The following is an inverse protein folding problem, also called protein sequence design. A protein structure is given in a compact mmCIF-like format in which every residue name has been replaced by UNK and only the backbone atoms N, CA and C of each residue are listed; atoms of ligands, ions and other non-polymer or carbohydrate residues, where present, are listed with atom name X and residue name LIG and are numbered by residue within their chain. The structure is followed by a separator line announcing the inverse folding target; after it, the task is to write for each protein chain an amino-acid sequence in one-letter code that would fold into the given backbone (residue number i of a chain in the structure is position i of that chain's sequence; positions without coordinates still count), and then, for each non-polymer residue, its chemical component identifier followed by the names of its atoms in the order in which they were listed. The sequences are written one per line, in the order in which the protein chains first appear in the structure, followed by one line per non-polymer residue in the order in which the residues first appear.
data_IF_013693443827
#
_entry.id   IF_013693443827
#
_cell.length_a   1.000
_cell.length_b   1.000
_cell.length_c   1.000
_cell.angle_alpha   90.00
_cell.angle_beta   90.00
_cell.angle_gamma   90.00
#
_symmetry.space_group_name_H-M   'P 1'
#
loop_
_entity.id
_entity.type
_entity.pdbx_description
1 polymer ?
#
# COMPACT_ATOMS: atom_id res chain seq x y z
N UNK A 1 -10.62 7.41 -14.65
CA UNK A 1 -11.97 7.15 -14.31
C UNK A 1 -13.13 6.01 -15.18
N UNK A 2 -12.61 5.22 -15.73
CA UNK A 2 -13.29 4.64 -16.76
C UNK A 2 -13.31 2.85 -15.86
N UNK A 3 -14.33 1.80 -15.78
CA UNK A 3 -14.31 0.62 -15.61
C UNK A 3 -13.98 0.36 -13.81
N UNK A 4 -14.27 -0.69 -13.61
CA UNK A 4 -14.01 -1.60 -12.21
C UNK A 4 -12.53 -1.48 -12.76
N UNK A 5 -12.33 -2.47 -11.47
CA UNK A 5 -10.85 -2.81 -11.08
C UNK A 5 -10.20 -3.29 -12.04
N UNK A 6 -9.70 -3.60 -13.26
CA UNK A 6 -9.71 -4.82 -14.51
C UNK A 6 -9.37 -6.25 -13.70
N UNK A 7 -10.19 -6.98 -13.86
CA UNK A 7 -10.21 -8.27 -13.16
C UNK A 7 -9.05 -8.57 -12.73
N UNK A 8 -7.61 -8.61 -13.00
CA UNK A 8 -6.03 -8.52 -12.47
C UNK A 8 -6.16 -7.69 -11.72
N UNK A 9 -6.35 -6.55 -11.52
CA UNK A 9 -5.86 -5.77 -10.44
C UNK A 9 -6.99 -5.86 -9.03
N UNK A 10 -8.17 -6.19 -9.19
CA UNK A 10 -9.05 -6.87 -8.13
C UNK A 10 -8.31 -8.08 -7.78
N UNK A 11 -7.78 -9.01 -8.40
CA UNK A 11 -7.69 -10.58 -7.94
C UNK A 11 -6.24 -10.04 -7.06
N UNK A 12 -4.87 -9.58 -7.89
CA UNK A 12 -4.04 -8.62 -6.97
C UNK A 12 -4.62 -7.85 -5.61
N UNK A 13 -4.87 -6.76 -5.51
CA UNK A 13 -5.77 -6.09 -4.56
C UNK A 13 -5.87 -7.38 -3.16
N UNK A 14 -6.85 -7.95 -3.46
CA UNK A 14 -7.76 -8.95 -2.64
C UNK A 14 -6.20 -9.78 -2.23
N UNK A 15 -5.44 -10.36 -3.06
CA UNK A 15 -4.49 -11.01 -2.93
C UNK A 15 -3.23 -10.91 -1.71
N UNK A 16 -3.30 -9.34 -2.13
CA UNK A 16 -2.06 -8.79 -1.35
C UNK A 16 -2.52 -8.26 -0.29
N UNK A 17 -4.09 -7.49 -0.41
CA UNK A 17 -4.42 -7.60 1.25
C UNK A 17 -4.80 -8.62 2.07
N UNK A 18 -5.29 -9.45 1.39
CA UNK A 18 -5.48 -11.06 2.12
C UNK A 18 -4.02 -11.81 2.59
N UNK A 19 -2.89 -11.38 2.39
CA UNK A 19 -1.71 -11.48 2.82
C UNK A 19 -0.80 -10.91 3.77
N UNK A 20 -1.26 -9.65 3.44
CA UNK A 20 -0.72 -8.58 4.47
C UNK A 20 -1.34 -8.68 5.75
N UNK A 21 -2.88 -8.82 5.51
CA UNK A 21 -3.74 -9.20 7.06
C UNK A 21 -3.30 -10.53 7.75
N UNK A 22 -2.96 -11.71 6.81
CA UNK A 22 -2.96 -13.14 7.24
C UNK A 22 -1.56 -13.18 8.16
N UNK A 23 -0.32 -12.02 7.26
CA UNK A 23 1.26 -11.99 7.81
C UNK A 23 0.94 -11.48 8.66
N UNK A 24 0.65 -10.02 9.14
CA UNK A 24 0.17 -8.95 10.08
C UNK A 24 -0.47 -10.30 11.24
N UNK A 25 -1.85 -11.01 11.26
CA UNK A 25 -1.80 -11.59 12.00
C UNK A 25 -1.53 -12.79 12.89
N UNK A 26 -0.36 -13.44 12.08
CA UNK A 26 0.90 -14.84 12.51
C UNK A 26 1.56 -14.03 12.55
N UNK A 27 2.55 -12.49 12.60
CA UNK A 27 3.19 -11.92 13.68
C UNK A 27 2.89 -11.23 14.43
N UNK A 28 1.77 -11.38 14.79
CA UNK A 28 0.64 -10.64 15.88
C UNK A 28 1.62 -11.43 17.08
N UNK A 29 1.66 -13.06 17.05
CA UNK A 29 2.28 -13.57 18.30
C UNK A 29 3.79 -13.64 18.89
N UNK A 30 4.55 -13.27 17.56
CA UNK A 30 5.69 -12.85 17.87
C UNK A 30 6.07 -11.81 18.36
N UNK A 31 5.56 -10.51 17.95
CA UNK A 31 5.92 -9.19 18.38
C UNK A 31 5.43 -8.91 19.84
N UNK A 32 3.97 -9.91 20.15
CA UNK A 32 3.44 -9.58 21.55
C UNK A 32 4.24 -10.19 22.32
N UNK A 33 5.38 -10.78 22.24
CA UNK A 33 6.42 -11.23 23.39
C UNK A 33 7.55 -9.98 23.84
N UNK A 34 7.21 -8.81 22.89
CA UNK A 34 8.36 -8.17 23.13
C UNK A 34 8.12 -6.22 22.94
N UNK A 35 8.44 -5.99 24.47
CA UNK A 35 8.02 -4.49 25.05
C UNK A 35 8.13 -3.82 24.01
N UNK A 36 8.18 -3.67 23.03
CA UNK A 36 9.42 -2.62 21.99
C UNK A 36 8.42 -1.74 21.37
N UNK A 37 6.88 -2.14 21.17
CA UNK A 37 5.74 -1.86 20.70
C UNK A 37 4.57 -1.50 21.15
N UNK A 38 3.87 -0.32 21.96
CA UNK A 38 2.60 -0.34 22.60
C UNK A 38 2.38 0.42 21.63
N UNK A 39 0.61 0.10 21.34
CA UNK A 39 0.38 0.46 19.63
C UNK A 39 -0.81 2.12 20.69
N UNK A 40 -0.73 1.53 21.84
CA UNK A 40 -1.76 2.35 22.82
C UNK A 40 -1.01 3.78 22.92
N UNK A 41 0.09 3.90 23.19
CA UNK A 41 1.06 4.78 23.05
C UNK A 41 2.37 5.48 21.93
N UNK A 42 2.76 4.48 20.82
CA UNK A 42 3.85 4.36 20.23
C UNK A 42 2.79 4.79 18.71
N UNK A 43 1.69 4.63 18.32
CA UNK A 43 1.48 4.61 16.75
C UNK A 43 1.56 6.25 16.27
N UNK A 44 1.76 7.06 17.05
CA UNK A 44 1.55 8.34 16.46
C UNK A 44 3.30 9.12 16.81
N UNK A 45 4.43 8.38 17.12
CA UNK A 45 6.15 8.51 17.17
C UNK A 45 6.40 9.00 15.68
N UNK A 46 6.98 9.90 15.84
CA UNK A 46 7.77 10.21 13.97
C UNK A 46 8.67 8.87 13.42
N UNK A 47 9.42 8.22 14.37
CA UNK A 47 9.93 6.81 14.14
C UNK A 47 8.80 5.82 13.54
N UNK A 48 7.64 5.76 13.79
CA UNK A 48 6.68 5.00 13.58
C UNK A 48 6.04 5.37 12.41
N UNK A 49 6.26 6.45 12.32
CA UNK A 49 5.22 7.71 11.05
C UNK A 49 6.32 7.20 9.76
N UNK A 50 7.43 7.43 10.32
CA UNK A 50 8.44 7.77 9.17
C UNK A 50 7.96 6.51 8.40
N UNK A 51 8.23 5.25 9.19
CA UNK A 51 8.33 3.98 8.73
C UNK A 51 6.99 3.54 8.07
N UNK A 52 5.69 3.92 8.56
CA UNK A 52 4.44 3.83 8.04
C UNK A 52 4.52 4.00 6.60
N UNK A 53 4.91 5.45 7.11
CA UNK A 53 5.01 6.42 5.51
C UNK A 53 5.93 5.67 4.37
N UNK A 54 7.05 5.29 4.94
CA UNK A 54 7.92 4.83 3.78
C UNK A 54 6.76 3.69 3.40
N UNK A 55 6.53 2.84 4.14
CA UNK A 55 6.05 1.34 3.73
C UNK A 55 4.73 1.53 2.72
N UNK A 56 4.04 3.14 3.04
CA UNK A 56 2.88 3.30 2.39
C UNK A 56 3.49 4.11 0.68
N UNK A 57 4.55 4.26 0.80
CA UNK A 57 5.19 4.71 -0.58
C UNK A 57 5.91 3.25 -1.69
N UNK A 58 6.53 2.45 -0.82
CA UNK A 58 7.10 1.44 -1.56
C UNK A 58 5.40 0.92 -1.89
N UNK A 59 4.92 0.41 -0.99
CA UNK A 59 3.96 -0.19 -1.43
C UNK A 59 3.13 -0.03 -3.10
N UNK A 60 2.96 1.46 -2.77
CA UNK A 60 2.31 2.50 -3.70
C UNK A 60 3.37 2.22 -4.81
N UNK A 61 4.48 2.51 -5.05
CA UNK A 61 5.38 2.75 -6.05
C UNK A 61 5.39 1.50 -6.61
N UNK A 62 5.73 -0.11 -5.82
CA UNK A 62 5.48 -0.89 -6.90
C UNK A 62 4.06 -1.40 -7.34
N UNK A 63 3.63 -1.30 -6.77
CA UNK A 63 1.94 -1.48 -7.10
C UNK A 63 1.83 -0.58 -8.75
N UNK A 64 1.91 0.68 -8.71
CA UNK A 64 1.99 1.67 -9.82
C UNK A 64 3.19 0.94 -10.73
N UNK A 65 4.10 0.86 -10.68
CA UNK A 65 5.02 0.15 -11.64
C UNK A 65 4.21 -1.67 -12.41
N UNK A 66 4.22 -2.17 -11.19
CA UNK A 66 3.62 -3.89 -11.75
C UNK A 66 2.35 -3.76 -12.53
N UNK A 67 1.41 -2.94 -11.79
CA UNK A 67 0.27 -2.49 -12.60
C UNK A 67 0.31 -2.08 -14.20
N UNK A 68 1.13 -1.17 -14.13
CA UNK A 68 1.30 -0.37 -15.86
C UNK A 68 2.21 -1.56 -16.52
N UNK A 69 3.55 -2.27 -16.21
CA UNK A 69 3.98 -3.54 -16.75
C UNK A 69 3.21 -4.57 -17.36
N UNK A 70 2.26 -4.95 -16.60
CA UNK A 70 1.02 -5.91 -16.38
C UNK A 70 0.07 -5.36 -17.41
N UNK A 71 -0.45 -4.18 -17.57
CA UNK A 71 -1.23 -3.41 -18.31
C UNK A 71 -0.56 -3.65 -20.04
N UNK A 72 0.53 -2.83 -19.75
CA UNK A 72 0.94 -3.05 -21.09
C UNK A 72 1.66 -4.20 -21.84
N UNK A 73 2.22 -5.28 -20.97
CA UNK A 73 2.07 -6.29 -21.65
C UNK A 73 0.67 -7.04 -22.10
N UNK A 74 -0.21 -6.67 -21.53
CA UNK A 74 -1.98 -7.59 -22.02
C UNK A 74 -2.13 -6.55 -23.42
N UNK A 75 -1.69 -4.95 -23.55
CA UNK A 75 -1.93 -4.95 -24.44
C UNK A 75 -1.19 -4.73 -25.97
N UNK A 76 0.07 -4.84 -25.47
CA UNK A 76 0.92 -4.45 -26.68
C UNK A 76 2.17 -5.68 -26.34
N UNK A 77 2.52 -6.33 -25.58
CA UNK A 77 3.50 -7.57 -25.43
C UNK A 77 5.35 -6.66 -25.35
N UNK A 78 5.09 -5.40 -25.25
CA UNK A 78 5.95 -4.55 -25.37
C UNK A 78 6.89 -4.16 -24.57
N UNK A 79 8.11 -3.98 -24.55
CA UNK A 79 8.80 -3.09 -23.18
C UNK A 79 8.57 -1.85 -23.38
N UNK A 80 8.84 -0.96 -24.79
CA UNK A 80 8.96 0.10 -25.29
C UNK A 80 7.32 0.36 -25.20
N UNK A 81 6.39 0.08 -24.96
CA UNK A 81 5.00 0.81 -24.74
C UNK A 81 4.45 0.93 -23.41
N UNK A 82 5.09 -0.04 -22.21
CA UNK A 82 5.53 0.10 -20.78
C UNK A 82 6.28 1.15 -20.71
N UNK A 83 7.44 1.64 -21.47
CA UNK A 83 8.11 2.78 -20.92
C UNK A 83 6.92 4.19 -21.57
N UNK A 84 6.90 3.84 -22.23
CA UNK A 84 6.15 5.38 -22.62
C UNK A 84 5.14 5.82 -21.92
N UNK A 85 3.90 4.42 -21.85
CA UNK A 85 3.22 4.33 -20.74
C UNK A 85 3.24 5.32 -19.88
N UNK A 86 4.49 4.57 -18.88
CA UNK A 86 5.07 4.82 -17.60
C UNK A 86 5.43 6.35 -17.38
N UNK A 87 5.98 6.74 -18.45
CA UNK A 87 6.91 7.72 -18.30
C UNK A 87 5.44 9.20 -19.12
N UNK A 88 4.44 8.72 -19.57
CA UNK A 88 3.38 9.28 -20.21
C UNK A 88 3.04 10.25 -18.61
N UNK A 89 3.12 11.58 -18.88
CA UNK A 89 2.69 13.03 -18.72
C UNK A 89 1.07 12.72 -17.54
N UNK A 90 0.38 12.36 -18.12
CA UNK A 90 -0.85 11.77 -17.58
C UNK A 90 -0.18 10.86 -16.05
N UNK A 91 0.12 9.69 -16.19
CA UNK A 91 0.41 8.58 -15.23
C UNK A 91 1.53 9.12 -14.81
N UNK A 92 2.35 9.94 -14.81
CA UNK A 92 3.39 10.97 -13.59
C UNK A 92 2.69 11.40 -12.68
N UNK A 93 1.57 12.25 -13.11
CA UNK A 93 0.51 12.93 -12.42
C UNK A 93 -0.23 11.89 -11.75
N UNK A 94 -0.63 10.76 -11.93
CA UNK A 94 -1.47 10.06 -11.15
C UNK A 94 -0.53 9.41 -10.02
N UNK A 95 0.62 8.60 -10.80
CA UNK A 95 1.84 7.99 -9.88
C UNK A 95 1.99 8.94 -8.29
N UNK A 96 2.45 10.32 -9.01
CA UNK A 96 2.85 10.92 -8.21
C UNK A 96 1.72 11.40 -6.91
N UNK A 97 0.22 11.51 -7.48
CA UNK A 97 -1.08 12.07 -6.52
C UNK A 97 -1.27 10.21 -5.66
N UNK A 98 -1.31 9.47 -6.43
CA UNK A 98 -1.35 8.46 -5.47
C UNK A 98 -0.23 7.66 -4.55
N UNK A 99 0.99 8.63 -4.52
CA UNK A 99 1.97 8.34 -3.84
C UNK A 99 1.76 9.35 -2.61
N UNK A 100 1.73 10.46 -2.75
CA UNK A 100 0.96 11.32 -2.09
C UNK A 100 0.17 10.91 -0.91
N UNK A 101 -0.91 10.62 -1.39
CA UNK A 101 -2.64 10.29 -0.87
C UNK A 101 -2.26 8.99 0.26
N UNK A 102 -1.41 7.99 -0.53
CA UNK A 102 -0.99 6.79 0.18
C UNK A 102 0.11 7.03 1.38
N UNK A 103 1.13 7.50 1.14
CA UNK A 103 1.49 8.14 2.54
C UNK A 103 1.35 8.84 3.68
N UNK A 104 0.17 9.93 2.83
CA UNK A 104 -0.77 10.24 4.20
C UNK A 104 -1.46 9.84 4.96
N UNK A 105 -2.18 8.92 3.84
CA UNK A 105 -3.00 7.67 4.44
C UNK A 105 -2.45 6.89 5.54
N UNK A 106 -1.41 6.46 4.76
CA UNK A 106 -0.35 5.46 6.18
C UNK A 106 0.02 5.97 7.24
N UNK A 107 0.28 7.84 7.39
CA UNK A 107 0.85 8.53 8.51
C UNK A 107 -0.50 8.75 9.41
N UNK A 108 -1.36 9.04 8.19
CA UNK A 108 -2.98 9.72 9.02
C UNK A 108 -3.88 8.92 9.64
N UNK A 109 -4.07 7.96 8.55
CA UNK A 109 -5.41 7.15 9.02
C UNK A 109 -5.24 6.12 9.14
N UNK A 110 -4.36 5.01 9.41
CA UNK A 110 -3.80 3.80 9.74
C UNK A 110 -3.19 3.74 11.27
N UNK A 111 -2.66 4.43 11.42
CA UNK A 111 -2.39 4.46 13.31
C UNK A 111 -4.07 4.98 13.59
N UNK A 112 -5.20 5.83 13.21
CA UNK A 112 -6.09 5.74 13.71
C UNK A 112 -7.22 4.82 13.69
N UNK A 113 -6.96 3.98 12.44
CA UNK A 113 -7.54 2.30 12.34
C UNK A 113 -7.19 1.75 12.96
N UNK A 114 -5.96 1.41 13.44
CA UNK A 114 -5.09 0.76 14.28
C UNK A 114 -6.20 0.34 15.99
N UNK A 115 -5.92 1.73 16.10
CA UNK A 115 -6.76 2.65 17.41
C UNK A 115 -7.74 1.61 17.82
N UNK A 116 -8.84 2.12 16.90
CA UNK A 116 -10.48 2.06 17.02
C UNK A 116 -10.98 0.71 16.47
N UNK A 117 -9.38 -0.39 16.15
CA UNK A 117 -10.10 -1.59 15.96
C UNK A 117 -9.33 -2.17 17.50
N UNK A 118 -8.10 -1.56 17.82
CA UNK A 118 -7.88 -2.31 19.14
C UNK A 118 -9.52 -2.13 20.23
N UNK A 119 -9.78 -0.48 20.48
CA UNK A 119 -10.55 -0.49 21.28
C UNK A 119 -12.15 -1.27 21.00
N UNK A 120 -12.66 -2.32 19.61
CA UNK A 120 -13.54 -2.52 19.60
C UNK A 120 -13.15 -3.93 19.82
N UNK A 121 -12.39 -4.91 20.25
CA UNK A 121 -11.74 -5.69 20.37
C UNK A 121 -11.71 -6.01 21.78
N UNK A 122 -11.20 -4.93 22.75
CA UNK A 122 -10.85 -4.79 23.78
C UNK A 122 -12.34 -4.78 24.68
#
# INVERSE_FOLDING_TARGET
PLGTSPLPLLLYQITHYSLTGFLGGFLRGYFNKRDYFKPKDDLYIFPILLILGLTGALITFFYDILSTFFGAMLFSQSFEYFLITYLLPINLIFTTTHLIGNVLGFVFILPGLIQLIIKLLD
#
